data_IF_492219022298
#
_entry.id   IF_492219022298
#
_cell.length_a   1.000
_cell.length_b   1.000
_cell.length_c   1.000
_cell.angle_alpha   90.00
_cell.angle_beta   90.00
_cell.angle_gamma   90.00
#
_symmetry.space_group_name_H-M   'P 1'
#
loop_
_entity.id
_entity.type
_entity.pdbx_description
1 polymer ?
#
# COMPACT_ATOMS: atom_id res chain seq x y z
N UNK A 1 -4.47 -14.80 -8.06
CA UNK A 1 -3.03 -15.49 -8.50
C UNK A 1 -3.67 -16.36 -9.60
N UNK A 2 -2.90 -16.20 -11.08
CA UNK A 2 -2.92 -17.16 -11.78
C UNK A 2 -1.99 -17.97 -12.05
N UNK A 3 -2.10 -19.09 -13.01
CA UNK A 3 -0.82 -19.94 -13.61
C UNK A 3 -0.29 -18.58 -15.21
N UNK A 4 0.39 -18.79 -15.82
CA UNK A 4 1.12 -18.66 -17.04
C UNK A 4 -0.28 -18.48 -18.10
N UNK A 5 -0.67 -19.77 -18.27
CA UNK A 5 -2.07 -20.18 -18.73
C UNK A 5 -3.23 -19.58 -18.49
N UNK A 6 -3.16 -18.72 -17.40
CA UNK A 6 -4.63 -17.66 -16.88
C UNK A 6 -5.11 -19.11 -15.57
N UNK A 7 -4.82 -20.24 -15.30
CA UNK A 7 -5.51 -20.66 -14.58
C UNK A 7 -5.55 -20.30 -13.14
N UNK A 8 -6.75 -20.05 -12.96
CA UNK A 8 -6.84 -19.01 -11.23
C UNK A 8 -6.17 -20.15 -10.23
N UNK A 9 -5.49 -19.95 -9.29
CA UNK A 9 -4.39 -20.65 -8.25
C UNK A 9 -5.06 -19.93 -7.33
N UNK A 10 -5.44 -18.81 -6.80
CA UNK A 10 -5.61 -18.25 -5.24
C UNK A 10 -5.38 -16.88 -4.93
N UNK A 11 -5.96 -16.45 -4.20
CA UNK A 11 -5.78 -15.18 -3.75
C UNK A 11 -4.88 -15.16 -2.09
N UNK A 12 -4.65 -13.70 -2.11
CA UNK A 12 -4.07 -13.19 -0.72
C UNK A 12 -5.57 -12.79 -0.07
N UNK A 13 -5.89 -13.01 1.10
CA UNK A 13 -7.30 -12.75 0.96
C UNK A 13 -6.62 -11.46 2.37
N UNK A 14 -5.96 -11.52 3.04
CA UNK A 14 -5.15 -10.12 4.25
C UNK A 14 -4.66 -8.99 3.20
N UNK A 15 -4.78 -8.56 2.13
CA UNK A 15 -4.23 -7.67 1.65
C UNK A 15 -5.21 -6.51 1.69
N UNK A 16 -5.37 -5.64 1.78
CA UNK A 16 -6.66 -4.75 1.92
C UNK A 16 -7.36 -4.11 0.69
N UNK A 17 -6.53 -2.78 0.28
CA UNK A 17 -7.11 -1.99 -1.00
C UNK A 17 -5.43 -2.06 -2.03
N UNK A 18 -5.08 -3.04 -2.66
CA UNK A 18 -4.01 -2.89 -3.24
C UNK A 18 -4.01 -1.76 -4.28
N UNK A 19 -3.15 -0.80 -4.22
CA UNK A 19 -2.95 0.19 -5.11
C UNK A 19 -2.24 0.03 -6.41
N UNK A 20 -1.14 -0.69 -5.78
CA UNK A 20 0.16 -1.09 -6.63
C UNK A 20 1.12 -1.82 -5.86
N UNK A 21 1.60 -2.69 -6.74
CA UNK A 21 2.89 -3.50 -6.48
C UNK A 21 4.18 -3.65 -7.41
N UNK A 22 5.38 -3.90 -6.56
CA UNK A 22 6.45 -4.41 -7.47
C UNK A 22 6.86 -5.45 -6.60
N UNK A 23 7.66 -6.21 -7.67
CA UNK A 23 8.60 -7.49 -7.00
C UNK A 23 9.86 -7.35 -7.78
N UNK A 24 11.03 -7.51 -6.54
CA UNK A 24 12.25 -7.12 -6.20
C UNK A 24 13.16 -8.56 -7.14
N UNK A 25 14.03 -8.68 -7.34
CA UNK A 25 14.95 -9.83 -7.68
C UNK A 25 15.04 -11.10 -6.87
N UNK A 26 14.79 -11.12 -5.71
CA UNK A 26 14.67 -12.20 -4.64
C UNK A 26 13.26 -12.73 -4.80
N UNK A 27 12.24 -12.36 -5.40
CA UNK A 27 10.55 -12.51 -5.67
C UNK A 27 9.76 -12.17 -4.44
N UNK A 28 10.83 -11.07 -3.82
CA UNK A 28 9.42 -10.40 -2.60
C UNK A 28 8.83 -9.39 -3.54
N UNK A 29 7.21 -9.53 -2.76
CA UNK A 29 6.11 -8.72 -3.45
C UNK A 29 5.87 -7.40 -2.77
N UNK A 30 6.21 -6.67 -2.85
CA UNK A 30 5.94 -5.17 -2.18
C UNK A 30 4.64 -4.40 -2.57
N UNK A 31 3.49 -3.94 -1.61
CA UNK A 31 1.99 -3.85 -2.02
C UNK A 31 2.15 -2.84 -1.32
N UNK A 32 1.37 -1.74 -2.13
CA UNK A 32 0.86 -0.51 -1.19
C UNK A 32 -0.23 -0.49 -0.74
N UNK A 33 -0.93 -0.61 0.05
CA UNK A 33 -2.58 -0.86 -0.06
C UNK A 33 -3.19 1.04 0.98
N UNK A 34 -4.12 0.96 0.38
CA UNK A 34 -5.07 2.49 1.00
C UNK A 34 -5.53 2.05 1.80
N UNK A 35 -6.34 2.92 2.31
CA UNK A 35 -7.32 3.17 3.24
C UNK A 35 -8.46 2.97 2.88
N UNK A 36 -9.37 2.58 3.20
CA UNK A 36 -11.21 2.62 3.32
C UNK A 36 -11.79 2.11 4.28
N UNK A 37 -12.53 2.89 4.96
CA UNK A 37 -13.18 2.02 6.30
C UNK A 37 -14.41 1.72 6.02
N UNK A 38 -14.85 0.75 6.82
CA UNK A 38 -16.24 -0.01 7.21
C UNK A 38 -17.01 0.57 6.73
N UNK A 39 -18.12 0.24 5.80
CA UNK A 39 -19.31 1.09 5.15
C UNK A 39 -19.00 1.86 4.58
N UNK A 40 -17.68 2.41 3.70
CA UNK A 40 -17.01 3.39 3.12
C UNK A 40 -17.84 2.73 1.35
N UNK A 41 -17.85 3.50 1.05
CA UNK A 41 -17.83 2.87 -0.37
C UNK A 41 -16.56 2.87 -2.06
N UNK A 42 -16.58 2.01 -1.96
CA UNK A 42 -15.87 1.21 -3.40
C UNK A 42 -15.99 2.20 -4.32
N UNK A 43 -15.36 2.61 -5.45
CA UNK A 43 -15.74 3.13 -6.78
C UNK A 43 -16.71 2.58 -7.43
N UNK A 44 -17.75 1.00 -7.38
CA UNK A 44 -18.64 0.70 -7.26
C UNK A 44 -20.07 0.32 -6.61
N UNK A 45 -19.64 1.38 -5.87
CA UNK A 45 -21.00 2.10 -4.70
C UNK A 45 -21.26 0.85 -3.77
N UNK A 46 -20.09 0.04 -3.63
CA UNK A 46 -20.44 -0.83 -2.87
C UNK A 46 -19.67 -0.68 -1.30
N UNK A 47 -20.49 -0.92 -0.71
CA UNK A 47 -20.08 -0.74 0.62
C UNK A 47 -18.99 -2.32 1.09
N UNK A 48 -17.65 -1.21 2.12
CA UNK A 48 -16.53 -2.42 2.06
C UNK A 48 -16.99 -2.69 3.43
N UNK A 49 -16.65 -4.17 3.48
CA UNK A 49 -17.42 -5.19 4.44
C UNK A 49 -16.10 -5.12 6.13
N UNK A 50 -14.64 -4.08 5.97
CA UNK A 50 -13.88 -3.92 6.93
C UNK A 50 -13.33 -2.84 6.54
N UNK A 51 -12.58 -2.42 7.12
CA UNK A 51 -11.67 -1.42 7.33
C UNK A 51 -10.49 -2.14 7.20
N UNK A 52 -9.44 -0.88 5.98
CA UNK A 52 -8.41 -1.27 5.47
C UNK A 52 -7.37 -0.25 6.03
N UNK A 53 -6.25 -0.07 6.60
CA UNK A 53 -5.35 0.26 6.89
C UNK A 53 -4.44 0.91 5.47
N UNK A 54 -4.04 2.07 5.45
CA UNK A 54 -2.89 2.53 4.63
C UNK A 54 -1.56 1.74 4.94
N UNK A 55 -1.09 1.09 4.24
CA UNK A 55 -0.11 0.43 5.01
C UNK A 55 1.25 0.05 3.64
N UNK A 56 2.01 -0.43 3.65
CA UNK A 56 2.85 -1.09 2.90
C UNK A 56 2.61 -2.64 3.67
N UNK A 57 2.85 -3.69 2.74
CA UNK A 57 3.52 -5.26 3.17
C UNK A 57 4.22 -5.75 2.13
N UNK A 58 5.34 -6.74 2.74
CA UNK A 58 6.29 -7.38 1.72
C UNK A 58 5.97 -8.52 2.33
N UNK A 59 5.67 -9.11 1.05
CA UNK A 59 5.44 -10.91 0.83
C UNK A 59 6.91 -11.43 0.50
N UNK A 60 6.96 -12.67 0.73
CA UNK A 60 7.32 -13.68 -0.56
C UNK A 60 6.50 -14.06 -1.46
N UNK A 61 7.11 -14.52 -2.54
CA UNK A 61 6.18 -15.30 -3.81
C UNK A 61 5.30 -16.50 -3.38
N UNK A 62 5.00 -17.01 -2.19
CA UNK A 62 4.30 -17.77 -1.57
C UNK A 62 3.33 -17.16 -0.77
N UNK A 63 3.74 -15.92 -0.70
CA UNK A 63 1.98 -15.07 0.14
C UNK A 63 2.97 -14.91 1.75
N UNK A 64 3.84 -15.60 2.20
CA UNK A 64 4.29 -15.01 3.82
C UNK A 64 4.13 -14.14 4.03
N UNK A 65 3.79 -13.12 4.89
CA UNK A 65 3.79 -11.92 5.38
C UNK A 65 5.79 -11.95 5.86
N UNK A 66 6.03 -10.76 5.36
CA UNK A 66 7.67 -10.95 5.91
C UNK A 66 7.68 -9.65 6.58
N UNK A 67 7.31 -8.33 6.13
CA UNK A 67 7.30 -7.31 7.07
C UNK A 67 6.09 -6.41 6.56
N UNK A 68 5.35 -5.38 7.40
CA UNK A 68 4.27 -4.62 7.34
C UNK A 68 4.36 -3.58 8.34
N UNK A 69 4.27 -2.26 7.28
CA UNK A 69 4.35 -1.06 8.52
C UNK A 69 3.56 0.41 7.82
N UNK A 70 2.78 1.08 8.57
CA UNK A 70 2.34 1.73 7.86
C UNK A 70 1.26 2.48 9.47
N UNK A 71 1.14 3.82 9.56
CA UNK A 71 0.78 4.58 10.98
C UNK A 71 -0.63 4.77 10.61
N UNK A 72 -1.41 4.78 11.35
CA UNK A 72 -3.39 5.35 11.40
C UNK A 72 -3.31 6.74 11.06
N UNK A 73 -1.96 7.77 11.85
CA UNK A 73 -1.96 9.22 11.16
C UNK A 73 -0.94 9.09 10.51
N UNK A 74 -1.56 9.70 9.46
CA UNK A 74 -0.67 10.03 7.95
C UNK A 74 0.60 10.83 8.01
N UNK A 75 0.55 11.82 9.60
CA UNK A 75 1.97 12.73 9.80
C UNK A 75 2.72 12.11 10.68
N UNK A 76 2.49 10.45 11.06
CA UNK A 76 3.34 10.02 11.75
C UNK A 76 4.81 9.77 10.83
N UNK A 77 5.66 9.91 11.55
CA UNK A 77 6.84 9.25 10.78
C UNK A 77 6.44 8.11 10.10
N UNK A 78 6.10 7.10 10.05
CA UNK A 78 5.96 5.51 9.51
C UNK A 78 4.56 5.73 8.73
N UNK A 79 3.79 7.10 8.96
CA UNK A 79 2.38 7.52 8.61
C UNK A 79 2.08 7.20 6.89
N UNK A 80 1.05 6.89 6.57
CA UNK A 80 1.40 7.01 5.15
C UNK A 80 -0.38 7.52 4.41
N UNK A 81 -0.46 8.68 4.00
CA UNK A 81 -1.43 9.46 3.54
C UNK A 81 -3.03 8.36 2.65
N UNK A 82 -2.06 7.82 1.40
CA UNK A 82 -2.53 6.99 0.58
C UNK A 82 -1.46 6.16 -0.66
N UNK A 83 -0.74 5.04 -0.01
CA UNK A 83 -0.08 4.72 -1.21
C UNK A 83 -0.64 4.62 -2.45
N UNK A 84 -0.51 4.89 -3.24
CA UNK A 84 -0.65 4.99 -4.83
C UNK A 84 0.18 4.13 -5.99
N UNK A 85 1.54 4.73 -5.80
CA UNK A 85 2.89 3.72 -6.19
C UNK A 85 3.66 3.43 -5.52
N UNK A 86 4.31 2.17 -5.41
CA UNK A 86 5.48 1.62 -5.09
C UNK A 86 6.30 1.14 -5.93
N UNK A 87 7.59 1.59 -5.23
CA UNK A 87 8.81 0.55 -6.33
C UNK A 87 9.95 0.34 -5.47
N UNK A 88 11.01 -0.88 -5.66
CA UNK A 88 12.08 -1.13 -5.13
C UNK A 88 13.08 -0.98 -5.86
N UNK A 89 14.06 -0.33 -5.46
CA UNK A 89 15.75 -0.14 -6.41
C UNK A 89 16.12 -1.51 -6.44
N UNK A 90 17.10 -1.65 -7.07
CA UNK A 90 18.32 -2.67 -6.94
C UNK A 90 18.91 -3.11 -5.53
N UNK A 91 19.19 -1.87 -4.93
CA UNK A 91 20.20 -2.01 -3.18
C UNK A 91 18.96 -2.19 -2.21
N UNK A 92 17.44 -2.60 -2.63
CA UNK A 92 15.90 -2.86 -1.81
C UNK A 92 15.58 -1.82 -1.18
N UNK A 93 16.02 -0.63 -1.04
CA UNK A 93 15.56 0.77 -1.14
C UNK A 93 13.92 0.97 -1.92
N UNK A 94 12.96 1.27 -0.81
CA UNK A 94 11.56 0.97 -1.16
C UNK A 94 10.84 2.59 -1.47
N UNK A 95 10.55 2.84 -2.57
CA UNK A 95 10.01 4.35 -2.89
C UNK A 95 8.40 4.23 -3.30
N UNK A 96 7.70 5.19 -2.02
CA UNK A 96 6.19 4.92 -1.88
C UNK A 96 5.81 6.37 -2.53
N UNK A 97 5.51 6.89 -3.36
CA UNK A 97 4.39 7.59 -4.06
C UNK A 97 2.69 7.53 -3.37
N UNK A 98 2.51 8.73 -2.82
CA UNK A 98 1.15 8.76 -2.14
C UNK A 98 0.28 10.24 -2.62
N UNK A 99 -1.44 9.83 -3.18
CA UNK A 99 -2.64 10.81 -3.58
C UNK A 99 -2.67 11.44 -2.25
N UNK A 100 -1.86 12.02 -1.42
CA UNK A 100 -1.67 13.12 -0.15
C UNK A 100 -2.52 14.03 -0.21
N UNK A 101 -2.74 15.13 -1.50
CA UNK A 101 -3.26 16.34 -1.94
C UNK A 101 -4.90 15.92 -1.79
N UNK A 102 -4.77 14.74 -2.36
CA UNK A 102 -6.99 14.49 -2.22
C UNK A 102 -7.30 14.13 -1.60
N UNK A 103 -6.52 13.20 -0.17
CA UNK A 103 -6.36 12.81 0.54
C UNK A 103 -6.65 13.36 1.62
N UNK A 104 -6.04 13.94 2.07
CA UNK A 104 -5.52 15.03 2.87
C UNK A 104 -5.99 17.04 2.91
N UNK A 105 -6.56 17.07 1.82
CA UNK A 105 -7.12 18.46 1.94
C UNK A 105 -8.34 19.18 2.60
N UNK A 106 -8.84 18.15 3.65
CA UNK A 106 -10.00 18.67 4.16
C UNK A 106 -9.13 18.26 6.10
N UNK A 107 -8.00 17.92 6.08
CA UNK A 107 -7.34 17.80 7.51
C UNK A 107 -6.53 19.36 7.37
N UNK A 108 -6.86 19.64 8.81
CA UNK A 108 -5.84 21.12 9.06
C UNK A 108 -4.48 21.21 9.29
N UNK A 109 -3.89 19.76 9.30
CA UNK A 109 -2.19 19.28 9.00
C UNK A 109 -1.87 19.33 8.16
N UNK A 110 -2.71 19.12 7.11
CA UNK A 110 -2.01 19.55 5.67
C UNK A 110 -1.53 20.31 5.04
N UNK A 111 -0.62 20.59 4.54
CA UNK A 111 0.18 21.52 3.88
C UNK A 111 0.56 21.11 2.16
N UNK A 112 0.85 21.87 1.67
CA UNK A 112 1.35 21.62 0.09
C UNK A 112 2.86 20.99 0.35
N UNK A 113 3.75 20.76 1.44
CA UNK A 113 4.99 20.71 1.96
C UNK A 113 4.86 19.24 2.55
N UNK A 114 4.03 18.38 2.63
CA UNK A 114 3.71 16.90 3.04
C UNK A 114 4.22 16.36 2.06
N UNK A 115 5.26 15.17 2.90
CA UNK A 115 5.64 14.66 1.53
C UNK A 115 5.27 12.66 0.67
N UNK A 116 4.88 13.69 -0.15
CA UNK A 116 4.09 12.93 -0.85
C UNK A 116 4.69 11.46 -1.68
N UNK A 117 6.30 11.48 -1.38
CA UNK A 117 7.03 11.19 -1.79
C UNK A 117 8.46 10.48 -0.79
N UNK A 118 7.56 8.93 -0.10
CA UNK A 118 8.53 8.54 0.99
C UNK A 118 9.66 7.47 0.49
N UNK A 119 11.14 7.33 1.14
CA UNK A 119 11.59 6.47 0.74
C UNK A 119 12.06 5.97 2.12
N UNK A 120 11.99 4.74 1.56
CA UNK A 120 12.36 3.83 3.11
C UNK A 120 14.30 2.97 2.71
N UNK A 121 14.94 3.07 3.16
CA UNK A 121 16.24 2.77 3.02
C UNK A 121 16.64 1.43 4.14
N UNK A 122 16.85 0.37 3.11
CA UNK A 122 17.08 -1.14 3.63
C UNK A 122 18.50 -0.82 4.51
N UNK A 123 18.69 -0.66 5.66
CA UNK A 123 19.60 -1.04 6.55
C UNK A 123 20.39 -2.06 6.99
#
# INVERSE_FOLDING_TARGET
IFSETGQYLGAWSDVGRPQDLCIDKHNNVYIGESNLKEGGLTLAAQPMTRTCPNRVSVRDIDGNLLARWGADDPFAPDGIASSHGIWVDTRGDIYVAEVAATRLSKNSRYSSDYPSLKKYVRI
#
